data_IF_979926452097
#
_entry.id   IF_979926452097
#
_cell.length_a   1.000
_cell.length_b   1.000
_cell.length_c   1.000
_cell.angle_alpha   90.00
_cell.angle_beta   90.00
_cell.angle_gamma   90.00
#
_symmetry.space_group_name_H-M   'P 1'
#
loop_
_entity.id
_entity.type
_entity.pdbx_description
1 polymer ?
#
# COMPACT_ATOMS: atom_id res chain seq x y z
N UNK A 1 -20.57 -13.88 0.17
CA UNK A 1 -20.18 -13.73 1.52
C UNK A 1 -21.10 -12.43 2.42
N UNK A 2 -21.76 -12.43 3.35
CA UNK A 2 -22.06 -11.46 3.69
C UNK A 2 -22.33 -11.62 5.27
N UNK A 3 -22.16 -10.47 6.47
CA UNK A 3 -22.21 -10.54 7.48
C UNK A 3 -23.50 -9.74 7.93
N UNK A 4 -24.32 -10.40 8.69
CA UNK A 4 -25.71 -9.61 8.60
C UNK A 4 -25.68 -9.50 10.38
N UNK A 5 -25.78 -8.66 10.73
CA UNK A 5 -25.97 -8.20 12.06
C UNK A 5 -27.60 -8.50 12.91
N UNK A 6 -28.06 -8.97 14.08
CA UNK A 6 -29.05 -9.48 14.58
C UNK A 6 -30.06 -8.02 14.71
N UNK A 7 -30.73 -7.43 13.50
CA UNK A 7 -31.78 -6.77 13.81
C UNK A 7 -33.12 -7.55 15.20
N UNK A 8 -33.17 -6.92 15.78
CA UNK A 8 -34.57 -7.10 16.72
C UNK A 8 -35.74 -7.34 16.14
N UNK A 9 -36.10 -6.58 14.41
CA UNK A 9 -37.29 -6.82 13.81
C UNK A 9 -37.10 -7.56 12.67
N UNK A 10 -36.10 -8.48 12.31
CA UNK A 10 -35.81 -8.91 11.24
C UNK A 10 -36.66 -10.62 11.81
N UNK A 11 -37.06 -11.06 10.58
CA UNK A 11 -37.10 -12.73 10.40
C UNK A 11 -36.59 -13.64 10.66
N UNK A 12 -35.14 -13.51 11.12
CA UNK A 12 -34.46 -15.01 11.87
C UNK A 12 -34.15 -15.56 12.09
N UNK A 13 -35.78 -16.65 12.33
CA UNK A 13 -35.99 -17.28 12.81
C UNK A 13 -35.45 -19.11 12.47
N UNK A 14 -35.16 -19.15 11.00
CA UNK A 14 -34.68 -20.24 10.63
C UNK A 14 -33.51 -20.06 10.59
N UNK A 15 -32.37 -19.37 10.90
CA UNK A 15 -31.27 -19.43 11.06
C UNK A 15 -30.50 -20.15 12.51
N UNK A 16 -31.74 -19.12 13.46
CA UNK A 16 -31.74 -19.47 14.79
C UNK A 16 -31.99 -21.35 15.02
N UNK A 17 -32.60 -21.68 14.81
CA UNK A 17 -32.66 -22.98 14.31
C UNK A 17 -31.26 -23.64 13.71
N UNK A 18 -30.74 -23.54 12.70
CA UNK A 18 -29.62 -23.97 11.68
C UNK A 18 -28.50 -23.89 13.17
N UNK A 19 -28.67 -22.93 13.94
CA UNK A 19 -27.43 -22.57 14.85
C UNK A 19 -27.74 -23.61 15.80
N UNK A 20 -29.41 -23.61 16.51
CA UNK A 20 -28.84 -25.07 17.68
C UNK A 20 -28.74 -26.28 16.86
N UNK A 21 -29.44 -26.91 15.79
CA UNK A 21 -28.83 -27.94 15.07
C UNK A 21 -27.38 -27.78 15.20
N UNK A 22 -26.32 -26.83 14.78
CA UNK A 22 -24.99 -27.12 14.27
C UNK A 22 -24.23 -26.83 15.84
N UNK A 23 -24.31 -26.08 16.73
CA UNK A 23 -23.83 -25.92 18.06
C UNK A 23 -25.05 -26.08 19.29
N UNK A 24 -25.59 -26.93 20.20
CA UNK A 24 -26.65 -27.18 20.47
C UNK A 24 -26.21 -26.31 22.08
N UNK A 25 -24.30 -26.02 22.36
CA UNK A 25 -24.56 -25.07 23.22
C UNK A 25 -24.41 -23.75 22.99
N UNK A 26 -25.09 -23.15 22.05
CA UNK A 26 -25.29 -22.09 21.28
C UNK A 26 -26.61 -21.06 22.77
N UNK A 27 -25.65 -19.84 22.96
CA UNK A 27 -26.50 -19.42 24.26
C UNK A 27 -26.19 -17.94 23.86
N UNK A 28 -26.69 -16.78 24.00
CA UNK A 28 -26.65 -15.64 24.39
C UNK A 28 -27.80 -14.56 25.07
N UNK A 29 -27.07 -13.46 25.57
CA UNK A 29 -28.08 -12.70 26.40
C UNK A 29 -28.78 -11.47 25.49
N UNK A 30 -29.96 -11.19 24.79
CA UNK A 30 -30.93 -10.65 24.04
C UNK A 30 -30.23 -8.96 24.21
N UNK A 31 -30.35 -8.88 25.89
CA UNK A 31 -30.63 -7.79 26.41
C UNK A 31 -29.30 -6.90 26.34
N UNK A 32 -27.58 -7.84 26.57
CA UNK A 32 -26.53 -7.07 26.56
C UNK A 32 -25.37 -7.67 25.47
N UNK A 33 -25.93 -8.24 24.85
CA UNK A 33 -24.99 -9.29 23.59
C UNK A 33 -25.56 -8.61 21.92
N UNK A 34 -24.72 -8.65 21.37
CA UNK A 34 -25.19 -8.60 19.72
C UNK A 34 -24.75 -9.99 19.26
N UNK A 35 -25.60 -10.36 17.65
CA UNK A 35 -25.49 -11.53 17.42
C UNK A 35 -25.15 -11.00 15.80
N UNK A 36 -23.74 -11.21 15.47
CA UNK A 36 -23.76 -11.44 14.13
C UNK A 36 -23.15 -12.49 13.19
N UNK A 37 -24.12 -12.95 12.26
CA UNK A 37 -24.35 -14.42 11.42
C UNK A 37 -23.29 -13.82 10.23
N UNK A 38 -22.43 -15.02 9.64
CA UNK A 38 -21.62 -15.28 8.62
C UNK A 38 -22.44 -16.15 7.61
N UNK A 39 -23.03 -15.02 6.37
CA UNK A 39 -24.22 -15.91 5.95
C UNK A 39 -23.42 -16.00 3.82
N UNK A 40 -23.53 -16.99 3.28
CA UNK A 40 -23.59 -16.91 1.53
C UNK A 40 -24.62 -17.16 1.15
N UNK A 41 -25.38 -16.49 0.58
CA UNK A 41 -26.64 -16.39 0.53
C UNK A 41 -28.04 -16.28 1.57
N UNK A 42 -28.43 -17.38 1.57
CA UNK A 42 -28.98 -17.79 2.74
C UNK A 42 -28.40 -18.86 3.37
N UNK A 43 -27.40 -19.07 3.51
CA UNK A 43 -27.33 -20.50 4.45
C UNK A 43 -26.18 -19.74 5.24
N UNK A 44 -26.10 -20.15 6.53
CA UNK A 44 -25.56 -20.03 7.45
C UNK A 44 -24.24 -20.63 7.82
N UNK A 45 -23.04 -19.92 7.44
CA UNK A 45 -21.63 -19.90 7.65
C UNK A 45 -20.80 -20.19 8.78
N UNK A 46 -21.67 -19.56 9.74
CA UNK A 46 -20.71 -19.04 11.24
C UNK A 46 -21.71 -18.02 11.58
N UNK A 47 -20.90 -17.76 13.37
CA UNK A 47 -22.15 -16.48 14.08
C UNK A 47 -20.73 -16.44 14.90
N UNK A 48 -20.80 -14.96 15.73
CA UNK A 48 -20.49 -14.32 16.24
C UNK A 48 -21.16 -13.77 17.66
N UNK A 49 -20.89 -13.86 19.01
CA UNK A 49 -21.27 -13.06 19.46
C UNK A 49 -20.64 -11.87 20.47
N UNK A 50 -20.86 -11.01 20.52
CA UNK A 50 -20.28 -9.42 21.27
C UNK A 50 -20.85 -9.06 22.41
N UNK A 51 -19.86 -8.87 23.35
CA UNK A 51 -20.66 -7.80 24.29
C UNK A 51 -19.70 -6.90 24.31
N UNK A 52 -20.63 -5.59 23.96
CA UNK A 52 -20.30 -3.86 24.32
C UNK A 52 -20.77 -3.53 25.18
N UNK A 53 -19.38 -3.47 26.61
CA UNK A 53 -19.58 -2.49 27.65
C UNK A 53 -18.79 -1.22 27.17
N UNK A 54 -18.06 -0.83 28.23
CA UNK A 54 -16.62 0.31 27.72
C UNK A 54 -15.42 -0.45 27.14
N UNK A 55 -15.13 -2.06 27.01
CA UNK A 55 -14.60 -2.39 26.34
C UNK A 55 -15.53 -3.13 25.23
N UNK A 56 -15.50 -3.75 24.52
CA UNK A 56 -15.49 -4.74 23.56
C UNK A 56 -15.24 -6.20 23.79
N UNK A 57 -15.88 -7.20 24.14
CA UNK A 57 -15.76 -8.50 24.41
C UNK A 57 -16.38 -9.47 23.29
N UNK A 58 -15.51 -10.24 22.66
CA UNK A 58 -15.41 -10.90 21.71
C UNK A 58 -15.86 -12.34 22.73
N UNK A 59 -17.38 -12.87 23.35
CA UNK A 59 -17.60 -14.18 23.85
C UNK A 59 -17.74 -15.05 23.00
N UNK A 60 -17.32 -15.42 21.82
CA UNK A 60 -18.09 -16.03 21.20
C UNK A 60 -17.91 -15.90 19.41
N UNK A 61 -17.03 -16.96 19.10
CA UNK A 61 -17.02 -16.75 17.01
C UNK A 61 -16.82 -18.39 17.12
N UNK A 62 -17.86 -19.02 16.29
CA UNK A 62 -18.26 -19.97 16.11
C UNK A 62 -18.26 -20.44 14.62
N UNK A 63 -17.52 -21.25 13.50
CA UNK A 63 -18.14 -21.49 12.19
C UNK A 63 -18.00 -22.45 11.70
N UNK A 64 -18.83 -23.49 11.34
CA UNK A 64 -19.34 -24.51 11.39
C UNK A 64 -18.13 -25.58 11.05
N UNK A 65 -18.11 -26.91 11.40
CA UNK A 65 -16.96 -27.76 11.45
C UNK A 65 -16.09 -27.98 9.60
N UNK A 66 -17.41 -28.18 8.68
CA UNK A 66 -17.07 -28.57 7.41
C UNK A 66 -16.50 -27.22 6.43
N UNK A 67 -16.52 -26.01 7.51
CA UNK A 67 -15.86 -24.59 6.56
C UNK A 67 -14.68 -24.09 7.64
N UNK A 68 -14.45 -24.76 8.32
CA UNK A 68 -13.12 -24.78 9.03
C UNK A 68 -12.01 -24.28 7.94
N UNK A 69 -10.69 -24.02 8.35
CA UNK A 69 -9.52 -23.49 7.98
C UNK A 69 -9.66 -23.16 6.28
N UNK A 70 -10.68 -22.82 5.84
CA UNK A 70 -11.21 -22.03 4.76
C UNK A 70 -11.32 -20.84 4.69
N UNK A 71 -10.67 -19.70 6.06
CA UNK A 71 -10.67 -18.14 5.91
C UNK A 71 -11.77 -17.71 6.89
N UNK A 72 -12.61 -18.40 6.21
CA UNK A 72 -14.26 -17.41 6.69
C UNK A 72 -13.81 -16.78 8.34
N UNK A 73 -12.87 -17.71 9.07
CA UNK A 73 -13.22 -17.48 10.66
C UNK A 73 -12.32 -15.99 10.81
N UNK A 74 -11.05 -15.93 10.20
CA UNK A 74 -10.39 -14.47 10.07
C UNK A 74 -11.30 -13.63 9.03
N UNK A 75 -11.61 -13.74 8.11
CA UNK A 75 -12.87 -12.72 7.30
C UNK A 75 -13.70 -12.09 8.07
N UNK A 76 -14.56 -13.02 9.24
CA UNK A 76 -15.56 -12.66 9.77
C UNK A 76 -14.91 -11.54 10.94
N UNK A 77 -13.66 -12.25 11.55
CA UNK A 77 -13.19 -12.05 12.53
C UNK A 77 -12.42 -10.17 12.74
N UNK A 78 -11.93 -9.87 11.18
CA UNK A 78 -11.78 -8.84 10.38
C UNK A 78 -13.36 -7.76 10.39
N UNK A 79 -14.08 -8.25 9.81
CA UNK A 79 -15.54 -7.74 9.78
C UNK A 79 -15.85 -7.02 11.20
N UNK A 80 -15.63 -7.88 12.13
CA UNK A 80 -16.21 -7.79 13.32
C UNK A 80 -15.48 -6.15 14.01
N UNK A 81 -13.78 -6.24 13.95
CA UNK A 81 -12.76 -5.58 14.80
C UNK A 81 -13.21 -3.86 13.78
N UNK A 82 -13.33 -4.08 12.38
CA UNK A 82 -13.79 -3.05 11.74
C UNK A 82 -14.75 -2.26 11.94
N UNK A 83 -16.07 -2.91 12.21
CA UNK A 83 -17.21 -2.83 12.83
C UNK A 83 -17.29 -1.93 14.10
N UNK A 84 -16.50 -2.48 14.36
CA UNK A 84 -16.08 -1.93 16.61
C UNK A 84 -15.41 -0.45 16.18
N UNK A 85 -14.39 -0.55 15.13
CA UNK A 85 -14.21 0.30 15.01
C UNK A 85 -14.48 1.47 14.53
N UNK A 86 -15.62 1.32 13.83
CA UNK A 86 -16.40 2.43 13.58
C UNK A 86 -17.75 2.93 14.31
N UNK A 87 -17.59 1.94 15.22
CA UNK A 87 -18.59 2.56 16.60
C UNK A 87 -17.67 3.23 17.64
N UNK A 88 -16.33 3.39 17.46
CA UNK A 88 -15.51 4.14 18.40
C UNK A 88 -15.20 2.87 19.64
N UNK A 89 -15.15 1.88 19.33
CA UNK A 89 -13.79 0.82 20.25
C UNK A 89 -12.56 1.14 20.06
N UNK A 90 -12.05 0.76 21.23
CA UNK A 90 -10.32 1.17 20.82
C UNK A 90 -9.88 -0.32 20.98
N UNK A 91 -10.18 -1.36 22.20
CA UNK A 91 -10.00 -2.77 22.00
C UNK A 91 -10.73 -3.40 22.16
N UNK A 92 -10.54 -4.97 21.90
CA UNK A 92 -11.11 -6.03 21.32
C UNK A 92 -10.62 -6.97 22.27
N UNK A 93 -11.30 -7.62 23.36
CA UNK A 93 -10.56 -8.44 24.59
C UNK A 93 -11.57 -9.74 23.65
N UNK A 94 -10.75 -11.58 24.13
CA UNK A 94 -11.43 -12.56 23.95
C UNK A 94 -11.08 -13.57 25.19
N UNK A 95 -12.29 -13.41 25.81
CA UNK A 95 -12.22 -14.25 26.98
C UNK A 95 -12.50 -15.57 26.96
N UNK A 96 -11.98 -16.88 28.03
CA UNK A 96 -12.16 -18.00 27.58
C UNK A 96 -12.12 -18.93 27.06
N UNK A 97 -11.18 -18.45 25.65
CA UNK A 97 -10.90 -18.65 24.92
C UNK A 97 -9.78 -20.50 24.81
N UNK A 98 -10.57 -21.48 25.28
CA UNK A 98 -9.94 -22.99 25.64
C UNK A 98 -9.06 -23.42 24.44
N UNK A 99 -9.17 -22.83 23.25
CA UNK A 99 -8.20 -23.88 22.27
C UNK A 99 -6.62 -23.09 22.36
N UNK A 100 -5.83 -23.47 21.76
CA UNK A 100 -4.66 -23.80 21.56
C UNK A 100 -4.34 -23.18 20.00
N UNK A 101 -5.56 -22.72 19.36
CA UNK A 101 -5.25 -22.62 17.99
C UNK A 101 -4.88 -21.08 17.76
N UNK A 102 -3.27 -21.03 16.95
CA UNK A 102 -3.22 -19.70 16.90
C UNK A 102 -3.64 -18.78 15.68
N UNK A 103 -4.80 -19.06 15.37
CA UNK A 103 -6.10 -17.93 14.98
C UNK A 103 -6.07 -16.89 15.27
N UNK A 104 -5.85 -16.35 16.68
CA UNK A 104 -5.96 -14.95 16.99
C UNK A 104 -4.42 -14.25 17.30
N UNK A 105 -3.26 -15.62 17.47
CA UNK A 105 -2.40 -14.85 17.48
C UNK A 105 -2.07 -14.58 15.71
N UNK A 106 -2.44 -15.48 14.61
CA UNK A 106 -2.05 -14.70 13.67
C UNK A 106 -2.94 -13.52 12.97
N UNK A 107 -3.66 -13.24 14.11
CA UNK A 107 -4.44 -11.70 13.73
C UNK A 107 -3.89 -10.66 14.44
N UNK A 108 -2.88 -11.07 15.08
CA UNK A 108 -2.19 -9.71 15.78
C UNK A 108 -2.98 -9.66 17.70
N UNK A 109 -3.41 -10.83 18.23
CA UNK A 109 -4.06 -10.50 19.36
C UNK A 109 -3.00 -10.87 20.44
N UNK A 110 -2.60 -10.12 21.75
CA UNK A 110 -1.77 -10.31 22.46
C UNK A 110 -2.34 -11.24 23.60
N UNK A 111 -1.71 -12.21 23.64
CA UNK A 111 -2.09 -13.25 25.24
C UNK A 111 -2.33 -12.51 26.26
N UNK A 112 -3.23 -12.56 27.32
CA UNK A 112 -3.23 -12.13 28.77
C UNK A 112 -3.55 -13.55 29.09
N UNK A 113 -3.95 -12.88 30.48
CA UNK A 113 -3.73 -14.08 31.70
C UNK A 113 -5.25 -14.82 31.46
N UNK A 114 -5.96 -14.35 31.43
CA UNK A 114 -7.52 -14.46 31.40
C UNK A 114 -7.80 -14.92 30.04
N UNK A 115 -6.99 -14.52 29.00
CA UNK A 115 -7.71 -14.84 27.49
C UNK A 115 -6.34 -13.91 25.94
N UNK A 116 -6.81 -13.00 25.24
CA UNK A 116 -6.62 -12.64 24.28
C UNK A 116 -6.98 -11.04 24.26
N UNK A 117 -5.97 -9.83 23.91
CA UNK A 117 -6.16 -8.41 23.75
C UNK A 117 -5.95 -7.94 22.17
N UNK A 118 -6.73 -7.46 21.76
CA UNK A 118 -6.21 -6.18 20.51
C UNK A 118 -6.93 -5.12 20.92
N UNK A 119 -5.74 -4.33 21.33
CA UNK A 119 -5.51 -2.32 21.75
C UNK A 119 -5.41 -1.61 20.28
N UNK A 120 -5.56 -0.58 20.46
CA UNK A 120 -5.48 0.78 19.61
C UNK A 120 -6.06 0.28 17.93
N UNK A 121 -7.17 0.10 18.28
CA UNK A 121 -8.44 0.07 17.14
C UNK A 121 -8.47 1.07 16.67
N UNK A 122 -8.26 2.30 16.78
CA UNK A 122 -8.76 3.41 16.63
C UNK A 122 -7.44 4.09 16.01
N UNK A 123 -5.90 3.90 16.87
CA UNK A 123 -5.15 4.49 16.09
C UNK A 123 -5.00 4.31 14.79
N UNK A 124 -4.62 3.32 14.01
CA UNK A 124 -4.97 3.09 12.45
C UNK A 124 -6.02 3.90 11.69
N UNK A 125 -7.05 3.90 12.42
CA UNK A 125 -7.86 4.82 11.49
C UNK A 125 -7.73 6.32 11.85
N UNK A 126 -7.30 6.84 12.99
CA UNK A 126 -7.09 8.30 12.95
C UNK A 126 -5.89 8.46 12.51
N UNK A 127 -4.77 7.82 12.07
CA UNK A 127 -3.61 7.98 11.33
C UNK A 127 -3.95 7.97 9.91
N UNK A 128 -4.79 6.76 9.54
CA UNK A 128 -5.63 6.82 7.97
C UNK A 128 -6.28 7.92 7.61
N UNK A 129 -6.86 9.11 8.06
CA UNK A 129 -7.73 10.24 8.03
C UNK A 129 -6.89 11.09 8.04
N UNK A 130 -5.63 11.50 8.92
CA UNK A 130 -4.65 12.35 9.18
C UNK A 130 -3.96 11.92 8.12
N UNK A 131 -3.65 11.16 7.38
CA UNK A 131 -2.54 10.76 5.98
C UNK A 131 -3.36 11.57 4.75
N UNK A 132 -5.17 10.64 5.02
CA UNK A 132 -5.85 11.23 3.85
C UNK A 132 -5.96 12.47 4.07
N UNK A 133 -6.01 13.52 4.53
CA UNK A 133 -6.73 14.77 4.53
C UNK A 133 -5.55 15.19 4.36
N UNK A 134 -4.05 15.26 4.46
CA UNK A 134 -2.48 16.12 4.56
C UNK A 134 -2.03 15.81 2.85
N UNK A 135 -1.99 13.93 2.32
CA UNK A 135 -2.20 13.84 0.67
C UNK A 135 -3.19 14.68 -0.13
N UNK A 136 -4.75 14.77 0.76
CA UNK A 136 -5.41 15.67 -0.53
C UNK A 136 -5.43 16.72 0.16
N UNK A 137 -4.81 17.71 0.61
CA UNK A 137 -4.43 18.98 0.82
C UNK A 137 -2.74 19.09 -0.34
N UNK A 138 -1.94 18.44 -0.29
CA UNK A 138 -0.58 18.33 -1.25
C UNK A 138 -1.52 17.99 -2.46
N UNK A 139 -2.02 17.04 -2.97
CA UNK A 139 -2.43 16.98 -4.24
C UNK A 139 -3.46 18.80 -5.17
N UNK A 140 -3.98 18.96 -4.07
CA UNK A 140 -4.88 19.87 -4.49
C UNK A 140 -3.60 21.71 -4.61
N UNK A 141 -2.63 21.80 -3.92
CA UNK A 141 -1.92 22.20 -3.84
C UNK A 141 -0.97 22.17 -5.31
N UNK A 142 -0.26 21.12 -5.66
CA UNK A 142 0.23 20.61 -6.65
C UNK A 142 -0.41 21.15 -8.20
N UNK A 143 -1.66 20.58 -8.20
CA UNK A 143 -2.56 20.54 -8.93
C UNK A 143 -2.73 21.96 -9.26
N UNK A 144 -2.36 23.14 -8.17
CA UNK A 144 -2.16 24.45 -8.67
C UNK A 144 -0.89 24.98 -9.05
N UNK A 145 -0.54 24.46 -8.65
CA UNK A 145 1.40 24.54 -8.94
C UNK A 145 1.58 24.37 -10.50
N UNK A 146 1.25 23.15 -10.49
CA UNK A 146 1.69 22.51 -12.05
C UNK A 146 0.85 23.42 -12.83
N UNK A 147 -0.49 23.51 -13.27
CA UNK A 147 -1.29 24.56 -14.07
C UNK A 147 -0.76 25.79 -14.12
N UNK A 148 -0.07 26.52 -13.04
CA UNK A 148 0.28 27.75 -13.01
C UNK A 148 1.79 27.83 -13.58
N UNK A 149 2.53 27.17 -13.34
CA UNK A 149 3.64 26.77 -13.80
C UNK A 149 3.88 26.92 -15.36
N UNK A 150 2.83 25.90 -15.71
CA UNK A 150 2.48 25.74 -17.65
C UNK A 150 2.28 26.65 -17.81
N UNK A 151 1.31 27.44 -17.38
CA UNK A 151 0.39 28.49 -17.74
C UNK A 151 1.43 29.81 -18.27
N UNK A 152 1.94 30.28 -17.12
CA UNK A 152 2.93 31.23 -17.33
C UNK A 152 4.15 30.31 -17.96
N UNK A 153 4.88 29.51 -18.63
CA UNK A 153 6.19 28.70 -19.02
C UNK A 153 5.57 29.07 -20.34
N UNK A 154 4.26 28.66 -20.57
CA UNK A 154 3.84 29.06 -22.35
C UNK A 154 3.05 30.59 -22.70
N UNK A 155 2.96 31.18 -21.72
CA UNK A 155 2.25 32.68 -22.17
C UNK A 155 3.37 33.02 -22.32
N UNK A 156 4.39 33.47 -21.16
CA UNK A 156 5.99 34.23 -20.76
C UNK A 156 6.63 33.61 -22.11
N UNK A 157 6.35 31.70 -23.43
CA UNK A 157 7.68 31.64 -23.95
C UNK A 157 9.42 31.82 -23.20
N UNK A 158 8.87 30.63 -21.85
CA UNK A 158 9.62 30.39 -20.90
C UNK A 158 10.02 28.88 -21.00
N UNK A 159 11.16 28.50 -21.80
CA UNK A 159 11.10 27.01 -21.59
C UNK A 159 11.75 25.82 -20.04
N UNK A 160 12.32 26.25 -19.28
CA UNK A 160 12.97 25.96 -18.13
C UNK A 160 11.67 25.67 -17.26
N UNK A 161 10.42 27.20 -17.18
CA UNK A 161 9.38 26.95 -16.39
C UNK A 161 8.29 26.10 -17.02
N UNK A 162 7.97 25.91 -18.28
CA UNK A 162 7.29 25.14 -19.29
C UNK A 162 7.89 23.75 -18.82
N UNK A 163 9.17 23.34 -18.76
CA UNK A 163 9.75 22.03 -18.24
C UNK A 163 8.99 21.77 -17.20
N UNK A 164 9.73 23.19 -15.53
CA UNK A 164 9.14 22.45 -14.34
C UNK A 164 8.13 22.53 -14.01
N UNK A 165 7.13 22.97 -15.09
CA UNK A 165 5.53 22.85 -15.13
C UNK A 165 5.18 21.67 -15.24
N UNK A 166 5.52 21.05 -16.09
CA UNK A 166 5.29 19.05 -16.52
C UNK A 166 5.76 18.21 -16.32
N UNK A 167 7.56 19.10 -15.53
CA UNK A 167 7.40 17.74 -14.12
C UNK A 167 6.75 17.72 -12.80
N UNK A 168 5.59 18.62 -12.17
CA UNK A 168 5.01 18.53 -11.69
C UNK A 168 3.50 18.39 -12.10
N UNK A 169 3.33 18.66 -12.92
CA UNK A 169 2.48 17.76 -13.58
C UNK A 169 2.49 15.83 -13.59
N UNK A 170 3.89 15.84 -14.24
CA UNK A 170 3.96 14.35 -14.41
C UNK A 170 3.96 13.46 -12.61
N UNK A 171 3.99 13.90 -11.75
CA UNK A 171 3.63 13.84 -9.90
C UNK A 171 2.85 13.65 -9.93
N UNK A 172 1.92 15.12 -10.16
CA UNK A 172 0.51 15.05 -9.75
C UNK A 172 -0.56 13.89 -10.74
N UNK A 173 -0.23 14.01 -11.81
CA UNK A 173 -0.94 12.07 -12.56
C UNK A 173 -0.23 10.61 -11.29
N UNK A 174 1.22 10.81 -11.20
CA UNK A 174 1.66 9.17 -10.56
C UNK A 174 1.26 9.80 -8.85
N UNK A 175 0.77 10.90 -8.64
CA UNK A 175 -0.09 10.91 -7.14
C UNK A 175 -1.26 10.24 -7.47
N UNK A 176 -2.35 10.40 -8.58
CA UNK A 176 -4.11 10.72 -8.80
C UNK A 176 -3.50 9.12 -8.83
N UNK A 177 -2.87 8.24 -9.71
CA UNK A 177 -2.63 6.74 -9.87
C UNK A 177 -2.04 6.13 -8.36
N UNK A 178 -1.63 6.81 -8.11
CA UNK A 178 -1.31 6.22 -6.34
C UNK A 178 -2.74 5.43 -5.70
N UNK A 179 -3.63 7.01 -5.76
CA UNK A 179 -4.72 6.84 -5.40
C UNK A 179 -5.98 5.83 -6.34
N UNK A 180 -6.19 5.88 -7.38
CA UNK A 180 -6.68 5.52 -7.90
C UNK A 180 -5.94 3.38 -8.29
N UNK A 181 -5.49 3.42 -8.37
CA UNK A 181 -4.29 2.01 -8.00
C UNK A 181 -5.13 1.66 -6.67
N UNK A 182 -4.37 2.34 -5.41
CA UNK A 182 -4.70 2.00 -4.68
C UNK A 182 -6.40 1.33 -4.37
N UNK A 183 -7.07 2.45 -4.70
CA UNK A 183 -8.43 1.55 -4.55
C UNK A 183 -8.97 0.84 -5.54
N UNK A 184 -8.42 0.56 -6.91
CA UNK A 184 -8.91 -0.63 -7.63
C UNK A 184 -7.92 -2.17 -7.10
N UNK A 185 -6.69 -1.66 -7.28
CA UNK A 185 -5.71 -2.92 -6.26
C UNK A 185 -6.17 -3.57 -4.99
N UNK A 186 -6.67 -2.65 -4.37
CA UNK A 186 -7.49 -3.27 -3.26
C UNK A 186 -8.01 -4.10 -3.07
N UNK A 187 -8.76 -4.25 -4.44
CA UNK A 187 -9.79 -5.17 -4.66
C UNK A 187 -9.39 -6.57 -4.40
N UNK A 188 -10.12 -7.76 -3.52
CA UNK A 188 -9.90 -8.95 -3.31
C UNK A 188 -9.23 -9.79 -3.95
N UNK A 189 -8.81 -10.54 -3.58
CA UNK A 189 -8.64 -12.30 -4.77
C UNK A 189 -9.90 -13.05 -5.54
N UNK A 190 -9.84 -13.08 -6.31
CA UNK A 190 -11.30 -13.58 -7.10
C UNK A 190 -10.54 -15.02 -7.80
N UNK A 191 -12.28 -15.10 -8.87
CA UNK A 191 -11.86 -16.64 -9.45
C UNK A 191 -10.83 -16.41 -11.28
N UNK A 192 -10.50 -15.20 -11.28
CA UNK A 192 -9.93 -14.81 -12.87
C UNK A 192 -8.48 -14.04 -12.10
N UNK A 193 -8.35 -13.70 -10.92
CA UNK A 193 -7.59 -12.86 -10.45
C UNK A 193 -6.90 -13.34 -8.99
N UNK A 194 -6.17 -14.94 -8.48
CA UNK A 194 -6.15 -15.37 -7.45
C UNK A 194 -5.00 -14.87 -6.36
N UNK A 195 -4.18 -13.86 -7.27
CA UNK A 195 -3.38 -12.80 -6.83
C UNK A 195 -4.09 -11.60 -6.05
N UNK A 196 -5.07 -11.63 -6.76
CA UNK A 196 -6.05 -9.89 -6.40
C UNK A 196 -5.35 -9.36 -7.43
N UNK A 197 -5.98 -7.61 -7.64
CA UNK A 197 -5.70 -6.72 -8.74
C UNK A 197 -4.42 -6.56 -8.97
N UNK A 198 -3.78 -5.92 -7.74
CA UNK A 198 -2.23 -5.27 -7.50
C UNK A 198 -1.71 -4.65 -8.16
N UNK A 199 -1.21 -5.69 -9.17
CA UNK A 199 -0.38 -6.12 -10.89
C UNK A 199 -1.49 -4.53 -11.34
N UNK A 200 -1.99 -3.85 -11.35
CA UNK A 200 -2.67 -3.01 -12.34
C UNK A 200 -2.58 -1.95 -11.75
N UNK A 201 -1.77 -1.46 -10.53
CA UNK A 201 -1.33 -0.44 -10.50
C UNK A 201 0.41 -0.28 -11.40
N UNK A 202 1.09 -1.14 -11.16
CA UNK A 202 2.21 -1.01 -12.44
C UNK A 202 1.93 -1.19 -13.40
N UNK A 203 0.71 -1.73 -14.08
CA UNK A 203 0.26 -1.67 -15.74
C UNK A 203 -0.15 0.49 -15.79
N UNK A 204 -0.91 0.73 -15.03
CA UNK A 204 -1.03 2.29 -15.18
C UNK A 204 0.51 2.77 -15.05
N UNK A 205 1.14 2.53 -13.94
CA UNK A 205 2.60 3.40 -13.98
C UNK A 205 3.20 3.24 -15.33
N UNK A 206 3.43 1.94 -16.10
CA UNK A 206 3.91 2.07 -17.29
C UNK A 206 3.50 2.63 -18.21
N UNK A 207 2.01 2.85 -18.48
CA UNK A 207 1.27 3.21 -19.89
C UNK A 207 1.83 4.82 -18.96
N UNK A 208 1.58 5.51 -17.70
CA UNK A 208 1.80 6.92 -17.66
C UNK A 208 3.67 6.98 -17.56
N UNK A 209 4.05 6.27 -17.06
CA UNK A 209 5.67 6.77 -17.67
C UNK A 209 5.90 6.72 -19.37
N UNK A 210 5.47 6.17 -20.02
CA UNK A 210 5.24 5.77 -21.47
C UNK A 210 4.68 7.44 -21.97
N UNK A 211 3.50 7.76 -21.57
CA UNK A 211 3.27 9.18 -21.75
C UNK A 211 4.47 10.43 -20.94
N UNK A 212 4.99 10.42 -20.28
CA UNK A 212 5.83 11.29 -19.75
C UNK A 212 6.50 11.68 -20.44
N UNK A 213 7.35 10.35 -21.19
CA UNK A 213 8.78 10.20 -21.57
C UNK A 213 8.49 10.68 -23.38
N UNK A 214 7.16 10.52 -24.00
CA UNK A 214 6.54 11.17 -24.97
C UNK A 214 6.29 13.05 -24.83
N UNK A 215 5.95 13.35 -23.91
CA UNK A 215 5.49 14.34 -23.88
C UNK A 215 6.86 15.55 -23.19
N UNK A 216 8.41 14.58 -22.46
CA UNK A 216 9.32 15.01 -22.64
C UNK A 216 10.14 14.88 -23.75
N UNK A 217 10.05 14.06 -24.23
CA UNK A 217 10.41 14.20 -26.24
C UNK A 217 10.10 15.43 -26.72
N UNK A 218 8.96 15.64 -26.71
CA UNK A 218 8.15 17.03 -27.49
C UNK A 218 8.69 18.23 -26.89
N UNK A 219 9.15 18.38 -25.49
CA UNK A 219 9.85 19.41 -25.50
C UNK A 219 11.21 19.30 -25.12
N UNK A 220 11.92 18.54 -25.78
CA UNK A 220 13.65 18.57 -26.15
C UNK A 220 13.57 19.22 -27.44
N UNK A 221 12.52 18.23 -27.90
CA UNK A 221 12.36 18.82 -29.57
C UNK A 221 12.23 20.51 -29.77
N UNK A 222 10.59 21.18 -28.59
CA UNK A 222 10.97 22.53 -28.31
C UNK A 222 12.13 23.32 -28.01
N UNK A 223 13.01 22.77 -27.09
CA UNK A 223 14.13 23.24 -26.84
C UNK A 223 15.05 23.08 -27.75
N UNK A 224 15.17 22.28 -28.69
CA UNK A 224 16.16 21.97 -30.01
C UNK A 224 15.59 23.17 -30.41
N UNK A 225 14.39 23.04 -31.14
CA UNK A 225 14.56 24.12 -31.93
C UNK A 225 14.35 25.55 -31.54
N UNK A 226 14.25 25.56 -30.74
CA UNK A 226 14.56 27.37 -29.86
C UNK A 226 15.83 27.62 -29.57
N UNK A 227 16.70 26.53 -29.43
CA UNK A 227 17.91 26.74 -29.08
C UNK A 227 18.59 27.36 -30.64
N UNK A 228 18.30 26.45 -31.89
CA UNK A 228 18.61 26.72 -33.00
C UNK A 228 18.28 28.26 -33.77
N UNK A 229 16.83 28.27 -33.41
CA UNK A 229 16.43 29.94 -34.04
C UNK A 229 16.50 30.78 -32.90
N UNK A 230 16.72 31.13 -31.51
CA UNK A 230 17.49 32.00 -30.80
C UNK A 230 18.28 33.02 -31.74
N UNK A 231 19.51 32.17 -32.37
CA UNK A 231 19.97 32.62 -33.60
C UNK A 231 19.76 33.97 -34.23
N UNK A 232 18.20 34.21 -34.67
CA UNK A 232 17.80 35.03 -35.62
C UNK A 232 17.09 36.07 -34.94
N UNK A 233 16.81 35.82 -33.51
CA UNK A 233 15.72 36.81 -33.46
C UNK A 233 15.77 37.43 -31.67
N UNK A 234 16.50 38.57 -31.75
CA UNK A 234 16.98 38.82 -30.20
C UNK A 234 16.25 40.07 -29.50
N UNK A 235 14.72 40.07 -29.22
CA UNK A 235 13.89 40.67 -28.61
C UNK A 235 12.62 39.96 -27.48
N UNK A 236 13.21 38.96 -27.50
CA UNK A 236 12.04 38.45 -26.30
C UNK A 236 12.59 38.89 -24.87
N UNK A 237 11.70 39.97 -24.55
CA UNK A 237 11.80 40.79 -22.99
C UNK A 237 11.37 39.89 -22.08
N UNK A 238 12.28 39.41 -21.06
CA UNK A 238 11.53 38.38 -20.28
C UNK A 238 11.03 39.10 -19.30
N UNK A 239 9.70 39.56 -19.32
CA UNK A 239 8.71 39.30 -18.79
C UNK A 239 8.91 39.07 -17.00
N UNK A 240 9.06 40.20 -16.27
CA UNK A 240 8.72 39.46 -14.20
C UNK A 240 8.13 38.91 -13.72
N UNK A 241 7.12 37.97 -14.31
CA UNK A 241 5.73 36.82 -14.08
C UNK A 241 7.26 35.68 -13.86
N UNK A 242 7.06 35.10 -14.61
CA UNK A 242 7.65 33.77 -14.43
C UNK A 242 8.86 33.91 -13.36
N UNK A 243 9.51 34.57 -12.97
CA UNK A 243 10.59 34.61 -11.77
C UNK A 243 9.12 34.57 -10.60
N UNK A 244 8.38 35.58 -11.12
CA UNK A 244 7.64 35.77 -9.94
C UNK A 244 6.85 34.50 -9.50
N UNK A 245 6.15 34.01 -10.53
CA UNK A 245 5.86 32.49 -10.41
C UNK A 245 6.56 31.38 -9.86
N UNK A 246 7.96 31.64 -10.41
CA UNK A 246 8.78 30.19 -9.71
C UNK A 246 8.89 30.62 -7.96
N UNK A 247 9.49 31.66 -7.74
CA UNK A 247 9.38 31.88 -6.52
C UNK A 247 8.24 31.83 -5.68
N UNK A 248 7.07 32.15 -6.18
CA UNK A 248 5.78 31.14 -5.30
C UNK A 248 5.77 30.30 -4.98
N UNK A 249 5.96 29.42 -6.26
CA UNK A 249 6.26 27.84 -6.38
C UNK A 249 6.76 27.59 -5.35
N UNK A 250 8.35 27.81 -4.88
CA UNK A 250 9.00 27.26 -4.33
C UNK A 250 9.40 27.74 -3.14
N UNK A 251 8.68 28.89 -2.73
CA UNK A 251 7.68 29.06 -1.14
C UNK A 251 6.69 28.27 -0.52
N UNK A 252 6.16 27.84 -1.49
CA UNK A 252 4.91 27.14 -1.39
C UNK A 252 5.41 25.67 -1.22
N UNK A 253 6.64 25.02 -2.22
CA UNK A 253 7.11 23.85 -1.66
C UNK A 253 7.95 23.67 -0.64
N UNK A 254 8.59 24.74 -0.24
CA UNK A 254 9.25 24.72 1.05
C UNK A 254 8.49 24.65 2.08
N UNK A 255 7.41 25.34 2.32
CA UNK A 255 5.78 25.23 2.97
C UNK A 255 5.56 23.65 3.48
N UNK A 256 5.47 23.24 2.49
CA UNK A 256 4.87 21.96 2.00
C UNK A 256 5.68 21.06 2.89
N UNK A 257 7.06 20.90 2.12
CA UNK A 257 8.17 20.45 2.84
C UNK A 257 8.29 20.66 4.22
N UNK A 258 7.93 21.72 4.83
CA UNK A 258 8.22 21.92 6.51
C UNK A 258 7.07 21.62 7.03
N UNK A 259 6.00 21.57 6.45
CA UNK A 259 4.75 21.05 6.98
C UNK A 259 5.01 19.74 7.03
N UNK A 260 4.81 19.02 6.15
CA UNK A 260 5.30 17.93 6.50
C UNK A 260 6.05 16.91 7.27
N UNK A 261 6.88 17.40 7.67
CA UNK A 261 8.38 17.18 8.35
C UNK A 261 7.78 17.12 9.76
N UNK A 262 7.04 17.93 10.53
CA UNK A 262 6.26 18.53 11.48
C UNK A 262 5.45 17.50 11.59
N UNK A 263 4.23 17.21 10.51
CA UNK A 263 3.19 16.36 11.08
C UNK A 263 3.30 14.69 10.99
N UNK A 264 4.53 14.51 10.51
CA UNK A 264 4.79 13.60 9.90
C UNK A 264 6.12 12.75 11.07
N UNK A 265 6.60 13.67 11.63
CA UNK A 265 7.59 13.34 12.43
C UNK A 265 7.29 11.86 13.17
N UNK A 266 6.40 11.45 13.64
CA UNK A 266 5.74 10.21 14.51
C UNK A 266 5.34 9.52 13.46
N UNK A 267 5.46 9.41 12.32
CA UNK A 267 5.07 8.62 11.76
C UNK A 267 6.42 8.80 10.74
N UNK A 268 7.00 7.28 11.05
CA UNK A 268 8.55 6.39 9.61
C UNK A 268 8.21 5.70 8.77
N UNK A 269 7.28 6.05 7.60
CA UNK A 269 7.28 4.79 6.45
C UNK A 269 8.01 5.61 5.26
N UNK A 270 7.64 4.52 4.44
CA UNK A 270 8.03 4.68 3.31
C UNK A 270 7.41 6.07 2.20
N UNK A 271 6.41 5.52 2.55
CA UNK A 271 5.37 6.84 1.64
C UNK A 271 6.03 7.98 1.90
N UNK A 272 5.87 8.21 3.02
CA UNK A 272 6.03 10.04 3.67
C UNK A 272 7.46 9.99 3.04
N UNK A 273 8.35 9.43 3.05
CA UNK A 273 9.85 9.67 3.18
C UNK A 273 10.32 9.87 1.50
N UNK A 274 9.37 8.79 0.75
CA UNK A 274 9.21 9.57 -0.81
C UNK A 274 8.91 10.56 -0.61
N UNK A 275 7.47 10.86 -0.55
CA UNK A 275 6.55 12.21 -0.74
C UNK A 275 7.62 13.61 -0.01
N UNK A 276 8.46 13.27 0.78
CA UNK A 276 9.42 14.27 1.73
C UNK A 276 11.08 14.39 0.06
N UNK A 277 11.21 13.10 -0.38
CA UNK A 277 12.40 13.27 -0.76
C UNK A 277 11.90 13.53 -2.58
N UNK A 278 10.30 13.59 -2.74
CA UNK A 278 10.05 14.32 -3.96
C UNK A 278 9.88 15.71 -4.05
N UNK A 279 9.34 15.97 -2.65
CA UNK A 279 9.25 17.80 -2.77
C UNK A 279 10.96 18.14 -2.55
N UNK A 280 11.86 17.23 -2.35
CA UNK A 280 12.95 18.24 -2.32
C UNK A 280 13.66 18.48 -3.76
N UNK A 281 13.56 17.32 -4.39
CA UNK A 281 13.55 17.58 -5.49
C UNK A 281 12.95 18.37 -6.75
N UNK A 282 11.86 18.57 -6.31
CA UNK A 282 11.26 19.99 -6.94
C UNK A 282 11.36 20.97 -6.56
N UNK A 283 12.35 21.39 -5.32
CA UNK A 283 12.65 22.32 -4.99
C UNK A 283 13.84 22.73 -5.67
N UNK A 284 14.73 21.66 -5.73
CA UNK A 284 16.12 21.89 -6.63
C UNK A 284 15.74 21.85 -8.17
N UNK A 285 15.01 21.70 -8.21
CA UNK A 285 14.55 21.87 -9.91
C UNK A 285 13.99 22.91 -10.04
N UNK A 286 12.65 23.41 -9.26
CA UNK A 286 12.02 24.75 -9.56
C UNK A 286 13.50 26.02 -9.55
N UNK A 287 14.48 25.85 -7.84
CA UNK A 287 15.67 26.81 -8.09
C UNK A 287 16.78 26.74 -9.12
N UNK A 288 16.49 25.61 -10.11
CA UNK A 288 17.72 26.15 -11.03
C UNK A 288 16.53 26.45 -12.59
N UNK A 289 15.50 26.27 -12.12
CA UNK A 289 14.54 27.10 -12.92
C UNK A 289 14.93 28.59 -12.85
N UNK A 290 14.75 29.14 -11.56
CA UNK A 290 14.79 30.45 -11.37
C UNK A 290 16.07 31.04 -11.24
N UNK A 291 17.37 30.45 -11.50
CA UNK A 291 18.70 30.52 -11.81
C UNK A 291 18.66 30.93 -13.37
N UNK A 292 18.10 29.99 -14.04
CA UNK A 292 17.94 29.96 -15.67
C UNK A 292 17.06 31.14 -15.88
N UNK A 293 16.45 31.23 -14.92
CA UNK A 293 15.29 32.90 -15.69
C UNK A 293 15.92 33.65 -14.93
N UNK A 294 16.85 34.14 -14.79
CA UNK A 294 17.61 35.13 -14.19
C UNK A 294 18.90 35.20 -14.64
N UNK A 295 19.58 34.59 -15.26
CA UNK A 295 20.62 34.11 -16.37
C UNK A 295 20.54 34.53 -17.69
N UNK A 296 18.78 34.16 -18.11
CA UNK A 296 18.46 34.54 -19.10
C UNK A 296 17.91 35.86 -19.86
N UNK A 297 18.42 36.96 -18.40
CA UNK A 297 18.27 38.60 -18.56
C UNK A 297 19.47 38.71 -19.21
N UNK A 298 20.56 37.88 -19.47
CA UNK A 298 22.13 38.62 -19.81
C UNK A 298 21.84 37.91 -21.47
N UNK A 299 21.16 36.41 -21.37
CA UNK A 299 20.91 35.63 -22.41
C UNK A 299 20.24 34.53 -22.38
N UNK A 300 18.93 34.44 -22.94
CA UNK A 300 17.82 33.93 -23.68
C UNK A 300 18.28 32.55 -23.43
N UNK A 301 19.62 32.29 -24.24
CA UNK A 301 19.56 30.38 -24.43
C UNK A 301 20.30 29.81 -22.79
N UNK A 302 20.34 30.52 -21.78
CA UNK A 302 20.26 30.15 -20.30
C UNK A 302 19.00 29.76 -19.74
N UNK A 303 17.79 30.00 -20.22
CA UNK A 303 16.40 29.55 -19.94
C UNK A 303 16.30 28.51 -20.81
N UNK A 304 16.91 28.29 -21.74
CA UNK A 304 16.32 27.22 -22.79
C UNK A 304 17.19 26.13 -22.46
N UNK A 305 18.73 26.25 -22.30
CA UNK A 305 19.83 25.29 -21.41
C UNK A 305 19.00 24.26 -20.51
N UNK A 306 18.73 25.43 -19.03
CA UNK A 306 17.95 25.04 -18.32
C UNK A 306 16.65 23.99 -18.78
N UNK A 307 15.60 24.89 -19.11
CA UNK A 307 14.56 23.49 -19.90
C UNK A 307 15.23 22.34 -20.57
N UNK A 308 16.17 22.65 -21.16
CA UNK A 308 16.66 21.27 -22.18
C UNK A 308 17.44 19.81 -21.01
N UNK A 309 18.12 20.51 -20.08
CA UNK A 309 18.47 20.19 -18.77
C UNK A 309 17.25 19.25 -17.57
N UNK A 310 16.40 20.13 -17.48
CA UNK A 310 15.25 19.53 -16.57
C UNK A 310 14.10 18.82 -17.91
N UNK A 311 14.50 18.97 -18.91
CA UNK A 311 13.33 17.79 -20.00
C UNK A 311 14.27 16.49 -19.48
N UNK A 312 15.60 16.04 -19.50
CA UNK A 312 16.14 15.09 -19.61
C UNK A 312 15.97 14.88 -18.10
N UNK A 313 16.12 15.54 -17.17
CA UNK A 313 15.46 14.57 -16.03
C UNK A 313 14.42 14.28 -16.11
N UNK A 314 13.05 14.69 -16.41
CA UNK A 314 11.90 14.26 -16.75
C UNK A 314 11.79 12.83 -17.36
N UNK A 315 12.73 12.98 -18.79
CA UNK A 315 13.10 11.44 -19.40
C UNK A 315 13.15 10.52 -18.20
N UNK A 316 14.56 10.82 -17.38
CA UNK A 316 15.36 9.55 -16.28
C UNK A 316 13.87 9.15 -15.77
N UNK A 317 13.17 9.99 -15.05
CA UNK A 317 12.19 10.00 -14.39
C UNK A 317 10.92 8.98 -14.34
N UNK A 318 10.79 9.33 -15.73
CA UNK A 318 9.57 8.54 -16.84
C UNK A 318 10.18 7.09 -17.11
N UNK A 319 11.68 6.79 -17.56
CA UNK A 319 12.18 5.74 -17.49
C UNK A 319 12.56 5.04 -16.39
N UNK A 320 12.86 5.36 -15.43
CA UNK A 320 12.93 4.87 -13.49
C UNK A 320 11.49 4.44 -13.52
N UNK A 321 10.31 4.81 -13.82
CA UNK A 321 8.82 4.61 -13.45
C UNK A 321 9.23 3.10 -13.81
N UNK A 322 8.99 3.67 -15.60
CA UNK A 322 8.65 2.38 -16.48
C UNK A 322 9.25 1.42 -16.22
N UNK A 323 10.43 1.03 -15.96
CA UNK A 323 11.40 0.17 -15.35
C UNK A 323 10.88 -0.35 -14.25
N UNK A 324 10.97 0.06 -13.22
CA UNK A 324 10.81 -0.61 -11.74
C UNK A 324 9.00 -1.20 -12.02
N UNK A 325 7.67 -0.45 -12.49
CA UNK A 325 6.79 -1.21 -12.54
C UNK A 325 6.72 -2.92 -13.45
N UNK A 326 7.77 -2.30 -14.84
CA UNK A 326 7.89 -3.61 -15.49
C UNK A 326 8.40 -4.76 -14.94
N UNK A 327 9.76 -4.20 -14.06
CA UNK A 327 10.05 -5.57 -13.26
C UNK A 327 8.96 -6.00 -12.37
N UNK A 328 8.32 -4.92 -11.45
CA UNK A 328 7.18 -5.73 -10.70
C UNK A 328 6.41 -6.99 -11.58
N UNK A 329 5.75 -6.42 -13.18
CA UNK A 329 5.05 -7.26 -13.98
C UNK A 329 5.77 -8.54 -14.03
N UNK A 330 7.05 -8.15 -14.33
CA UNK A 330 8.36 -9.96 -14.56
C UNK A 330 8.70 -10.43 -13.53
N UNK A 331 7.64 -9.94 -12.61
CA UNK A 331 7.98 -10.14 -11.09
C UNK A 331 9.29 -11.07 -10.69
N UNK A 332 9.93 -9.77 -11.04
CA UNK A 332 11.68 -9.24 -10.52
C UNK A 332 11.90 -10.01 -8.48
N UNK A 333 12.97 -10.57 -8.55
CA UNK A 333 13.39 -10.95 -7.59
C UNK A 333 13.83 -10.35 -6.73
N UNK A 334 13.83 -10.01 -5.02
CA UNK A 334 14.29 -9.40 -4.15
C UNK A 334 15.42 -10.05 -3.32
N UNK A 335 16.40 -10.18 -3.73
CA UNK A 335 17.83 -11.02 -3.33
C UNK A 335 17.99 -11.11 -1.74
N UNK A 336 18.02 -9.58 -1.41
CA UNK A 336 18.20 -9.06 -0.21
C UNK A 336 16.88 -9.82 0.53
N UNK A 337 15.93 -9.27 0.41
CA UNK A 337 14.61 -10.14 0.93
C UNK A 337 15.05 -11.62 1.63
N UNK A 338 15.37 -12.27 0.09
CA UNK A 338 14.87 -13.97 -0.04
C UNK A 338 16.27 -14.27 0.78
N UNK A 339 17.46 -13.84 0.83
CA UNK A 339 18.49 -14.06 1.77
C UNK A 339 18.13 -14.32 3.48
N UNK A 340 17.37 -13.05 3.71
CA UNK A 340 17.22 -12.14 5.13
C UNK A 340 15.92 -14.15 5.54
N UNK A 341 14.90 -14.40 4.55
CA UNK A 341 13.74 -15.14 4.41
C UNK A 341 14.31 -16.34 5.12
N UNK A 342 15.45 -16.61 3.63
CA UNK A 342 16.53 -18.16 4.26
C UNK A 342 16.74 -18.42 5.38
N UNK A 343 17.48 -17.50 5.39
CA UNK A 343 18.24 -16.89 6.95
C UNK A 343 17.73 -17.25 8.23
N UNK A 344 16.24 -17.00 8.09
CA UNK A 344 15.08 -16.77 9.36
C UNK A 344 14.51 -18.11 9.20
N UNK A 345 15.01 -19.10 8.13
CA UNK A 345 14.04 -20.48 7.93
C UNK A 345 15.12 -21.44 8.38
N UNK A 346 16.56 -21.30 8.37
CA UNK A 346 17.52 -22.13 8.99
C UNK A 346 17.71 -21.82 10.20
N UNK A 347 16.86 -21.14 10.61
CA UNK A 347 17.42 -21.10 12.43
C UNK A 347 16.33 -21.93 12.68
N UNK A 348 15.59 -23.01 12.21
CA UNK A 348 15.21 -23.96 12.74
C UNK A 348 15.73 -25.02 12.65
N UNK A 349 15.99 -25.95 13.75
CA UNK A 349 16.48 -27.23 14.02
C UNK A 349 15.90 -28.25 13.14
N UNK A 350 15.06 -28.34 13.03
CA UNK A 350 14.26 -29.32 11.96
C UNK A 350 14.31 -28.69 10.40
N UNK A 351 14.91 -27.98 10.05
CA UNK A 351 15.48 -27.47 8.66
C UNK A 351 17.22 -27.65 8.64
N UNK A 352 17.16 -28.23 7.33
CA UNK A 352 18.64 -28.41 7.30
C UNK A 352 18.75 -28.00 6.10
N UNK A 353 18.16 -27.92 4.91
CA UNK A 353 18.31 -26.48 4.02
C UNK A 353 17.26 -26.08 3.61
N UNK A 354 17.16 -25.07 2.73
CA UNK A 354 16.03 -24.35 2.22
C UNK A 354 16.12 -23.59 0.95
N UNK A 355 15.74 -23.96 -0.10
CA UNK A 355 16.31 -23.46 -1.46
C UNK A 355 15.32 -23.26 -2.03
N UNK A 356 15.39 -22.61 -3.80
CA UNK A 356 14.39 -22.34 -4.62
C UNK A 356 13.23 -21.73 -4.56
N UNK A 357 13.53 -20.59 -3.58
CA UNK A 357 12.94 -19.16 -2.94
C UNK A 357 12.40 -18.37 -4.73
N UNK A 358 11.47 -18.48 -4.45
CA UNK A 358 10.97 -17.68 -5.88
C UNK A 358 9.54 -16.92 -5.10
N UNK A 359 9.04 -15.37 -5.88
CA UNK A 359 8.84 -14.30 -5.51
C UNK A 359 7.55 -13.88 -6.02
N UNK A 360 6.62 -13.57 -6.03
CA UNK A 360 5.71 -12.65 -6.71
C UNK A 360 5.24 -11.66 -5.98
N UNK A 361 4.50 -10.69 -6.72
CA UNK A 361 4.18 -9.67 -5.73
C UNK A 361 3.09 -9.11 -6.15
N UNK A 362 1.83 -8.90 -5.94
CA UNK A 362 0.38 -7.88 -6.28
C UNK A 362 0.12 -6.80 -5.52
N UNK A 363 0.79 -5.46 -6.01
CA UNK A 363 0.52 -4.40 -4.85
C UNK A 363 1.39 -4.69 -3.42
N UNK A 364 1.37 -3.89 -2.78
CA UNK A 364 1.93 -4.43 -1.02
C UNK A 364 2.19 -5.78 -0.69
N UNK A 365 1.48 -6.83 -1.37
CA UNK A 365 1.30 -8.16 -1.10
C UNK A 365 2.44 -9.08 -1.94
N UNK A 366 3.04 -9.05 -0.76
CA UNK A 366 4.30 -10.71 -1.33
C UNK A 366 4.24 -11.98 -1.00
N UNK A 367 4.41 -12.71 -2.24
CA UNK A 367 3.97 -14.68 -2.49
C UNK A 367 5.69 -14.61 -2.70
N UNK A 368 5.58 -15.87 -1.22
CA UNK A 368 6.91 -16.18 -1.99
C UNK A 368 6.89 -17.72 -1.47
N UNK A 369 7.30 -18.73 -2.58
CA UNK A 369 7.85 -20.01 -2.59
C UNK A 369 9.18 -20.44 -2.63
N UNK A 370 9.23 -21.43 -1.80
CA UNK A 370 10.70 -22.03 -1.30
C UNK A 370 10.45 -23.90 -1.50
N UNK A 371 11.42 -24.35 -1.13
CA UNK A 371 11.55 -25.73 -1.27
C UNK A 371 12.85 -25.46 0.09
N UNK A 372 11.84 -26.82 1.12
CA UNK A 372 13.00 -27.29 2.43
C UNK A 372 13.06 -28.69 2.61
N UNK A 373 14.31 -28.69 2.64
CA UNK A 373 14.75 -30.22 3.33
C UNK A 373 14.91 -30.24 4.69
N UNK A 374 13.86 -31.86 5.10
CA UNK A 374 13.85 -32.01 6.25
C UNK A 374 13.84 -33.64 6.52
N UNK A 375 13.92 -34.19 7.86
CA UNK A 375 13.77 -35.83 7.83
C UNK A 375 12.87 -36.47 7.20
N UNK A 376 13.06 -37.26 7.03
CA UNK A 376 12.41 -38.37 6.36
C UNK A 376 11.31 -38.62 7.04
N UNK A 377 11.78 -39.28 8.38
CA UNK A 377 11.15 -40.13 9.50
C UNK A 377 10.15 -39.30 10.16
N UNK A 378 9.72 -37.89 8.95
CA UNK A 378 8.75 -37.19 10.34
C UNK A 378 7.52 -37.84 9.81
N UNK A 379 6.51 -37.41 10.12
CA UNK A 379 5.00 -37.50 10.25
C UNK A 379 4.58 -36.10 9.42
N UNK A 380 3.64 -36.30 8.26
CA UNK A 380 3.01 -35.21 7.58
C UNK A 380 2.50 -34.30 8.38
N UNK A 381 1.71 -34.31 9.48
CA UNK A 381 1.25 -33.77 10.61
C UNK A 381 2.76 -32.75 11.59
N UNK A 382 3.96 -33.44 11.79
CA UNK A 382 4.78 -33.02 12.37
C UNK A 382 5.31 -31.77 11.69
N UNK A 383 5.44 -32.13 9.75
CA UNK A 383 6.39 -31.36 8.41
C UNK A 383 5.46 -30.13 8.56
N UNK A 384 3.75 -30.18 8.73
CA UNK A 384 2.63 -29.60 8.53
C UNK A 384 3.08 -28.14 9.20
N UNK A 385 3.69 -28.88 11.35
CA UNK A 385 3.45 -27.71 12.11
C UNK A 385 4.83 -26.73 11.81
N UNK A 386 5.46 -27.79 11.73
CA UNK A 386 7.31 -27.01 11.79
C UNK A 386 6.87 -25.93 10.42
N UNK A 387 6.53 -26.23 9.32
CA UNK A 387 6.30 -25.00 8.13
C UNK A 387 5.57 -24.24 8.25
N UNK A 388 4.20 -24.70 9.56
CA UNK A 388 3.22 -23.72 10.18
C UNK A 388 3.89 -22.56 10.61
N UNK A 389 4.84 -22.96 11.65
CA UNK A 389 5.57 -22.22 12.97
C UNK A 389 6.29 -21.44 12.15
N UNK A 390 7.07 -21.70 11.04
CA UNK A 390 8.00 -20.72 9.93
C UNK A 390 7.28 -19.60 9.25
N UNK A 391 6.41 -20.55 8.86
CA UNK A 391 5.46 -19.01 7.96
C UNK A 391 4.47 -18.47 9.05
N UNK A 392 3.69 -18.60 9.79
CA UNK A 392 4.23 -17.73 11.33
C UNK A 392 5.07 -16.81 11.36
N UNK A 393 6.17 -17.23 12.05
CA UNK A 393 6.78 -16.12 12.18
C UNK A 393 7.71 -15.26 11.14
N UNK A 394 8.18 -15.66 9.94
CA UNK A 394 7.96 -14.89 8.79
C UNK A 394 7.21 -13.52 8.60
N UNK A 395 5.56 -14.02 8.33
CA UNK A 395 4.76 -13.60 8.10
C UNK A 395 4.46 -12.05 9.08
N UNK A 396 4.83 -12.52 10.92
CA UNK A 396 4.79 -11.95 11.70
C UNK A 396 5.88 -10.55 11.92
N UNK A 397 7.07 -10.98 11.68
CA UNK A 397 8.34 -10.16 10.84
C UNK A 397 8.57 -8.91 9.88
N UNK A 398 7.93 -9.68 8.90
CA UNK A 398 7.81 -8.66 7.71
C UNK A 398 6.10 -8.94 7.39
N UNK A 399 5.60 -7.67 7.62
CA UNK A 399 3.95 -7.26 7.24
C UNK A 399 3.80 -7.45 5.99
N UNK A 400 4.23 -7.58 4.36
CA UNK A 400 4.28 -7.40 3.40
C UNK A 400 4.07 -8.86 2.84
N UNK A 401 4.66 -9.88 3.58
CA UNK A 401 4.89 -11.12 3.10
C UNK A 401 2.81 -11.66 3.36
N UNK A 402 2.62 -11.71 2.43
CA UNK A 402 1.06 -12.25 2.36
C UNK A 402 1.37 -13.73 2.64
N UNK A 403 2.04 -14.43 1.97
CA UNK A 403 1.86 -15.95 2.02
C UNK A 403 3.11 -16.37 1.49
N UNK A 404 3.83 -17.29 2.72
CA UNK A 404 4.94 -18.31 2.13
C UNK A 404 4.62 -19.42 2.58
N UNK A 405 4.39 -20.25 1.13
CA UNK A 405 3.94 -21.61 0.67
C UNK A 405 5.52 -22.34 0.92
N UNK A 406 5.52 -23.33 1.33
CA UNK A 406 7.32 -24.20 1.57
C UNK A 406 6.35 -25.35 1.42
N UNK A 407 6.89 -25.70 0.14
CA UNK A 407 7.32 -27.27 -0.23
C UNK A 407 8.41 -28.26 0.30
N UNK A 408 8.09 -29.33 0.95
CA UNK A 408 8.67 -30.17 2.41
C UNK A 408 9.53 -31.14 0.96
N UNK A 409 10.37 -31.27 1.09
CA UNK A 409 11.78 -32.12 0.56
C UNK A 409 11.76 -33.12 1.56
N UNK A 410 11.83 -34.27 1.44
CA UNK A 410 12.81 -35.45 2.82
C UNK A 410 14.41 -35.28 2.19
N UNK A 411 14.99 -35.24 3.09
CA UNK A 411 16.36 -35.24 2.78
C UNK A 411 16.76 -37.25 2.36
N UNK A 412 17.28 -37.12 1.10
CA UNK A 412 18.18 -38.31 0.78
C UNK A 412 19.28 -37.98 1.07
N UNK A 413 20.58 -39.43 1.54
CA UNK A 413 21.58 -39.71 2.21
C UNK A 413 22.98 -39.59 1.09
N UNK A 414 22.22 -39.27 -0.22
CA UNK A 414 22.87 -39.11 -2.16
C UNK A 414 23.13 -37.80 -2.28
N UNK A 415 22.42 -37.02 -1.47
CA UNK A 415 22.26 -35.17 -2.03
C UNK A 415 23.00 -34.52 -1.06
#
# INVERSE_FOLDING_TARGET
MKVVEWDKKGNIGNILIDILEADPKFSFNKKKEDIFFLCNNEDLYGYAVLSLGNIAELKKIFILPKLRNNGYGTFFLKHMINWLTNRNFDSLIVTNHKKMNNFLEKQRFIRTQDGYILNNLREGKKQEENMLFISKFAICVNIILAFLKIAAGKIFFSMSLLSDGLNSFSDLITNILVIVGLKVGSNPEDKEHPFGHGKIESVFSVIIGTFIMITAFELIKDNFSKLTSLSSESNLKITVIPIIVTILAILIKIFQLSFMKKRVKKYNNSLINSLLTDYNSDIVISVSVLAGLFLSRIHPVFDTIVGFIVSIYIIKSGYELIKENSLILLDSQDDELIEKIRSEILQFKEIENAHDFRMTTSGKDIYIFADVRMDKNKTIEEAHDITNKISKKVKHKYKNIKRLLIHIEPMYEDD
#
